data_IF_878164891005
#
_entry.id   IF_878164891005
#
_cell.length_a   1.000
_cell.length_b   1.000
_cell.length_c   1.000
_cell.angle_alpha   90.00
_cell.angle_beta   90.00
_cell.angle_gamma   90.00
#
_symmetry.space_group_name_H-M   'P 1'
#
loop_
_entity.id
_entity.type
_entity.pdbx_description
1 polymer ?
#
# COMPACT_ATOMS: atom_id res chain seq x y z
N UNK A 1 -29.97 101.17 -81.85
CA UNK A 1 -29.33 100.28 -81.21
C UNK A 1 -29.46 100.13 -79.59
N UNK A 2 -30.47 99.56 -78.81
CA UNK A 2 -30.65 99.92 -77.54
C UNK A 2 -29.81 98.81 -76.81
N UNK A 3 -28.64 99.73 -76.01
CA UNK A 3 -27.91 99.15 -75.33
C UNK A 3 -27.87 98.30 -74.16
N UNK A 4 -29.28 98.82 -73.59
CA UNK A 4 -29.64 98.08 -72.67
C UNK A 4 -30.08 96.64 -72.22
N UNK A 5 -30.29 95.90 -73.47
CA UNK A 5 -30.94 94.62 -73.78
C UNK A 5 -29.57 93.50 -73.98
N UNK A 6 -28.16 93.61 -74.35
CA UNK A 6 -27.42 93.13 -74.83
C UNK A 6 -26.78 92.56 -73.32
N UNK A 7 -26.85 94.35 -72.05
CA UNK A 7 -26.08 93.47 -70.66
C UNK A 7 -27.14 92.56 -69.65
N UNK A 8 -28.60 92.86 -70.54
CA UNK A 8 -29.09 91.54 -69.43
C UNK A 8 -28.71 90.33 -70.15
N UNK A 9 -28.54 90.21 -70.85
CA UNK A 9 -28.73 88.37 -72.01
C UNK A 9 -27.01 88.33 -71.38
N UNK A 10 -26.15 88.94 -71.12
CA UNK A 10 -24.73 88.09 -70.46
C UNK A 10 -24.91 88.47 -69.29
N UNK A 11 -25.79 88.67 -68.38
CA UNK A 11 -25.74 88.59 -66.55
C UNK A 11 -26.65 87.11 -66.66
N UNK A 12 -27.93 86.79 -67.21
CA UNK A 12 -28.27 85.41 -66.95
C UNK A 12 -27.21 84.46 -67.61
N UNK A 13 -26.59 84.30 -68.68
CA UNK A 13 -26.04 83.20 -68.89
C UNK A 13 -24.46 83.17 -67.82
N UNK A 14 -23.74 83.92 -67.46
CA UNK A 14 -22.90 83.87 -66.48
C UNK A 14 -23.84 83.14 -64.68
N UNK A 15 -24.93 83.58 -64.26
CA UNK A 15 -25.74 83.37 -63.35
C UNK A 15 -25.82 81.55 -63.39
N UNK A 16 -26.26 81.22 -64.94
CA UNK A 16 -26.32 80.01 -64.93
C UNK A 16 -25.21 78.86 -64.95
N UNK A 17 -24.17 79.33 -65.47
CA UNK A 17 -23.65 78.77 -65.45
C UNK A 17 -22.58 78.39 -63.99
N UNK A 18 -22.84 79.39 -63.04
CA UNK A 18 -21.78 78.85 -61.79
C UNK A 18 -23.07 77.85 -60.96
N UNK A 19 -24.06 78.05 -61.26
CA UNK A 19 -25.22 77.06 -60.44
C UNK A 19 -24.95 75.35 -61.09
N UNK A 20 -24.57 75.04 -62.62
CA UNK A 20 -24.30 74.13 -62.59
C UNK A 20 -22.91 73.45 -62.30
N UNK A 21 -21.38 74.14 -62.01
CA UNK A 21 -20.52 73.79 -61.22
C UNK A 21 -20.72 73.40 -60.21
N UNK A 22 -21.44 74.01 -58.99
CA UNK A 22 -21.12 73.86 -57.19
C UNK A 22 -22.37 72.89 -57.50
N UNK A 23 -23.27 71.98 -58.05
CA UNK A 23 -23.98 70.65 -57.81
C UNK A 23 -23.35 69.97 -58.18
N UNK A 24 -22.68 69.67 -59.25
CA UNK A 24 -21.26 68.20 -59.23
C UNK A 24 -20.21 68.48 -58.40
N UNK A 25 -19.37 69.13 -57.95
CA UNK A 25 -18.53 69.39 -56.69
C UNK A 25 -19.10 68.63 -55.37
N UNK A 26 -20.24 69.12 -55.09
CA UNK A 26 -20.66 68.51 -54.15
C UNK A 26 -21.57 67.00 -54.12
N UNK A 27 -21.84 66.52 -55.15
CA UNK A 27 -22.02 65.31 -55.51
C UNK A 27 -20.54 64.16 -55.43
N UNK A 28 -19.93 64.39 -55.96
CA UNK A 28 -18.37 64.31 -56.04
C UNK A 28 -18.00 63.64 -54.57
N UNK A 29 -18.04 65.20 -53.70
CA UNK A 29 -17.40 65.23 -52.31
C UNK A 29 -18.68 64.16 -51.38
N UNK A 30 -19.55 64.01 -51.65
CA UNK A 30 -20.32 63.11 -50.76
C UNK A 30 -20.41 61.62 -51.16
N UNK A 31 -20.26 61.27 -52.74
CA UNK A 31 -19.44 59.65 -53.19
C UNK A 31 -17.97 59.61 -51.95
N UNK A 32 -17.06 60.38 -51.78
CA UNK A 32 -15.96 60.44 -51.65
C UNK A 32 -15.87 59.76 -49.88
N UNK A 33 -16.96 60.47 -49.17
CA UNK A 33 -17.39 60.53 -48.10
C UNK A 33 -17.57 59.05 -47.94
N UNK A 34 -19.08 58.71 -48.68
CA UNK A 34 -19.82 57.35 -48.37
C UNK A 34 -18.38 56.28 -48.72
N UNK A 35 -17.58 56.33 -49.67
CA UNK A 35 -16.32 55.35 -49.81
C UNK A 35 -15.70 55.58 -48.94
N UNK A 36 -15.34 56.11 -48.42
CA UNK A 36 -14.56 56.39 -46.78
C UNK A 36 -14.89 56.04 -45.84
N UNK A 37 -16.41 55.79 -45.42
CA UNK A 37 -17.12 55.30 -44.53
C UNK A 37 -17.30 53.73 -44.69
N UNK A 38 -17.66 53.21 -46.29
CA UNK A 38 -18.07 51.68 -46.37
C UNK A 38 -16.52 51.22 -46.28
N UNK A 39 -15.50 51.89 -46.61
CA UNK A 39 -14.02 51.44 -46.30
C UNK A 39 -13.88 51.06 -45.11
N UNK A 40 -14.19 52.14 -44.25
CA UNK A 40 -13.86 52.23 -42.44
C UNK A 40 -15.00 50.87 -42.00
N UNK A 41 -16.09 50.80 -42.28
CA UNK A 41 -16.88 49.83 -41.88
C UNK A 41 -16.42 48.69 -42.44
N UNK A 42 -16.02 48.26 -43.30
CA UNK A 42 -15.06 47.36 -44.02
C UNK A 42 -13.80 46.84 -43.07
N UNK A 43 -12.95 48.07 -42.64
CA UNK A 43 -11.91 47.65 -41.23
C UNK A 43 -12.27 46.83 -40.33
N UNK A 44 -13.21 47.70 -39.90
CA UNK A 44 -13.72 47.59 -38.15
C UNK A 44 -14.63 46.42 -38.55
N UNK A 45 -15.52 45.77 -39.62
CA UNK A 45 -15.75 44.40 -39.42
C UNK A 45 -14.81 43.32 -39.38
N UNK A 46 -13.49 43.83 -40.61
CA UNK A 46 -12.75 42.84 -40.55
C UNK A 46 -11.75 42.42 -39.27
N UNK A 47 -11.89 43.78 -38.19
CA UNK A 47 -11.28 43.89 -37.05
C UNK A 47 -11.70 42.72 -36.32
N UNK A 48 -13.24 43.49 -36.21
CA UNK A 48 -14.15 42.74 -35.38
C UNK A 48 -14.54 41.55 -35.55
N UNK A 49 -14.34 40.47 -36.77
CA UNK A 49 -13.90 39.23 -37.01
C UNK A 49 -12.69 38.44 -36.56
N UNK A 50 -11.47 39.06 -37.05
CA UNK A 50 -10.31 38.63 -36.57
C UNK A 50 -10.68 38.60 -35.07
N UNK A 51 -10.97 39.54 -34.18
CA UNK A 51 -11.00 39.51 -32.99
C UNK A 51 -11.51 38.29 -32.21
N UNK A 52 -12.94 38.13 -32.68
CA UNK A 52 -14.00 36.71 -32.51
C UNK A 52 -13.08 35.74 -33.16
N UNK A 53 -12.37 35.30 -34.22
CA UNK A 53 -11.50 34.19 -34.05
C UNK A 53 -10.52 34.15 -33.33
N UNK A 54 -9.74 35.05 -32.92
CA UNK A 54 -8.69 35.20 -31.71
C UNK A 54 -9.31 34.86 -30.26
N UNK A 55 -10.63 34.67 -30.03
CA UNK A 55 -11.02 34.84 -28.99
C UNK A 55 -11.35 33.02 -28.92
N UNK A 56 -12.36 32.98 -30.32
CA UNK A 56 -12.74 31.69 -30.34
C UNK A 56 -10.85 30.61 -29.97
N UNK A 57 -10.23 30.75 -30.42
CA UNK A 57 -9.06 30.14 -30.61
C UNK A 57 -8.66 30.13 -29.42
N UNK A 58 -8.83 31.35 -28.52
CA UNK A 58 -8.14 31.45 -27.31
C UNK A 58 -8.69 30.42 -26.17
N UNK A 59 -10.11 30.81 -26.73
CA UNK A 59 -11.02 29.46 -25.84
C UNK A 59 -11.11 28.59 -26.39
N UNK A 60 -10.52 28.05 -27.31
CA UNK A 60 -9.98 26.47 -27.37
C UNK A 60 -8.94 26.01 -26.86
N UNK A 61 -7.70 26.72 -26.34
CA UNK A 61 -6.66 26.26 -26.09
C UNK A 61 -6.79 26.16 -24.47
N UNK A 62 -7.68 27.82 -23.69
CA UNK A 62 -7.77 27.36 -21.99
C UNK A 62 -8.87 26.31 -21.94
N UNK A 63 -9.35 25.44 -22.79
CA UNK A 63 -10.75 24.38 -22.95
C UNK A 63 -9.49 23.37 -22.88
N UNK A 64 -8.66 23.17 -23.82
CA UNK A 64 -7.36 22.28 -23.84
C UNK A 64 -6.63 21.93 -22.82
N UNK A 65 -5.82 23.09 -21.96
CA UNK A 65 -5.19 23.22 -21.22
C UNK A 65 -6.14 22.95 -19.62
N UNK A 66 -7.24 23.38 -19.59
CA UNK A 66 -8.19 22.74 -18.55
C UNK A 66 -8.19 20.85 -18.87
N UNK A 67 -9.06 20.68 -19.58
CA UNK A 67 -8.57 19.08 -20.09
C UNK A 67 -7.07 18.65 -19.65
N UNK A 68 -6.28 18.82 -20.04
CA UNK A 68 -4.97 18.42 -20.06
C UNK A 68 -4.51 18.37 -18.41
N UNK A 69 -4.71 19.68 -17.77
CA UNK A 69 -4.62 20.23 -16.08
C UNK A 69 -5.38 18.70 -15.22
N UNK A 70 -6.52 18.72 -15.87
CA UNK A 70 -7.30 17.68 -15.48
C UNK A 70 -7.18 16.21 -15.30
N UNK A 71 -6.50 15.55 -16.50
CA UNK A 71 -6.63 14.80 -17.19
C UNK A 71 -4.95 14.09 -16.10
N UNK A 72 -3.75 15.18 -15.89
CA UNK A 72 -2.84 15.35 -15.21
C UNK A 72 -2.89 14.72 -13.89
N UNK A 73 -4.19 15.55 -13.38
CA UNK A 73 -4.71 15.78 -11.62
C UNK A 73 -4.74 14.52 -11.57
N UNK A 74 -5.81 13.88 -12.60
CA UNK A 74 -6.82 12.44 -12.55
C UNK A 74 -5.28 11.13 -12.39
N UNK A 75 -4.76 11.52 -13.41
CA UNK A 75 -3.37 10.67 -13.23
C UNK A 75 -2.69 10.83 -12.29
N UNK A 76 -2.51 11.31 -11.55
CA UNK A 76 -1.51 11.90 -10.30
C UNK A 76 -2.23 11.03 -8.75
N UNK A 77 -3.40 11.57 -9.25
CA UNK A 77 -4.35 10.35 -8.26
C UNK A 77 -4.57 8.85 -8.24
N UNK A 78 -4.83 8.51 -9.71
CA UNK A 78 -4.93 7.27 -9.32
C UNK A 78 -3.08 6.73 -9.20
N UNK A 79 -2.24 7.41 -9.70
CA UNK A 79 -1.19 6.59 -9.50
C UNK A 79 -0.88 6.73 -7.71
N UNK A 80 -0.79 8.00 -6.88
CA UNK A 80 -1.45 7.84 -5.86
C UNK A 80 -1.97 6.74 -4.99
N UNK A 81 -3.07 6.61 -5.28
CA UNK A 81 -3.73 5.52 -4.80
C UNK A 81 -3.31 4.13 -5.62
N UNK A 82 -3.00 3.69 -6.26
CA UNK A 82 -1.82 2.49 -6.59
C UNK A 82 -0.94 2.21 -5.42
N UNK A 83 -0.02 3.19 -5.09
CA UNK A 83 0.98 2.95 -4.35
C UNK A 83 0.06 3.10 -3.12
N UNK A 84 -0.40 3.90 -2.73
CA UNK A 84 -0.99 3.34 -0.89
C UNK A 84 -1.80 2.39 -0.90
N UNK A 85 -1.72 1.76 -1.94
CA UNK A 85 -2.59 0.43 -2.18
C UNK A 85 -1.70 -1.10 -1.77
N UNK A 86 -0.36 -0.79 -3.16
CA UNK A 86 0.50 -1.67 -2.64
C UNK A 86 1.33 -1.08 -1.40
N UNK A 87 1.54 -0.49 -0.76
CA UNK A 87 1.83 0.22 0.18
C UNK A 87 1.45 -1.20 1.45
N UNK A 88 0.01 -0.92 1.21
CA UNK A 88 -0.93 -1.72 2.34
C UNK A 88 -0.54 -3.35 1.96
N UNK A 89 -0.90 -3.46 0.52
CA UNK A 89 -0.48 -4.77 0.76
C UNK A 89 0.80 -5.34 1.01
N UNK A 90 2.05 -4.66 0.84
CA UNK A 90 3.32 -4.66 1.37
C UNK A 90 3.43 -4.65 3.15
N UNK A 91 2.72 -4.02 3.59
CA UNK A 91 2.75 -3.80 5.05
C UNK A 91 1.67 -4.91 5.53
N UNK A 92 0.60 -5.68 5.00
CA UNK A 92 -0.26 -6.59 5.07
C UNK A 92 0.65 -7.89 5.23
N UNK A 93 1.68 -7.98 3.85
CA UNK A 93 2.37 -8.97 4.11
C UNK A 93 3.52 -9.35 5.05
N UNK A 94 4.02 -8.06 5.19
CA UNK A 94 5.10 -8.27 6.78
C UNK A 94 4.18 -8.53 7.44
N UNK A 95 3.23 -8.04 7.79
CA UNK A 95 2.06 -8.78 9.23
C UNK A 95 2.67 -9.89 9.30
N UNK A 96 1.82 -10.11 8.17
CA UNK A 96 1.31 -12.02 7.97
C UNK A 96 2.20 -12.40 8.39
N UNK A 97 3.60 -12.40 7.23
CA UNK A 97 5.01 -12.81 7.72
C UNK A 97 5.50 -13.25 9.10
N UNK A 98 5.38 -12.01 9.95
CA UNK A 98 5.49 -11.78 10.74
C UNK A 98 4.78 -12.53 11.96
N UNK A 99 3.70 -13.08 12.49
CA UNK A 99 2.58 -13.71 12.26
C UNK A 99 3.02 -15.00 12.47
N UNK A 100 3.10 -15.44 10.92
CA UNK A 100 4.14 -16.49 10.41
C UNK A 100 5.10 -17.19 11.50
N UNK A 101 5.91 -16.40 11.66
CA UNK A 101 7.16 -16.17 12.21
C UNK A 101 6.93 -17.13 13.79
N UNK A 102 6.51 -15.97 14.24
CA UNK A 102 6.07 -15.82 15.83
C UNK A 102 5.37 -17.42 15.64
N UNK A 103 4.48 -17.45 15.08
CA UNK A 103 3.68 -19.42 15.43
C UNK A 103 4.62 -19.99 15.02
N UNK A 104 5.78 -20.37 13.76
CA UNK A 104 6.81 -21.33 13.64
C UNK A 104 7.10 -21.45 15.10
N UNK A 105 8.08 -20.38 15.17
CA UNK A 105 8.73 -19.56 16.59
C UNK A 105 8.21 -20.63 18.11
N UNK A 106 6.97 -20.02 18.21
CA UNK A 106 6.17 -21.14 19.26
C UNK A 106 5.84 -22.55 19.55
N UNK A 107 5.65 -22.40 18.27
CA UNK A 107 5.91 -24.09 17.73
C UNK A 107 6.76 -24.95 17.77
N UNK A 108 8.13 -24.26 17.40
CA UNK A 108 9.44 -24.89 18.07
C UNK A 108 9.90 -25.03 19.43
N UNK A 109 9.21 -23.84 19.98
CA UNK A 109 9.72 -24.03 21.23
C UNK A 109 8.64 -25.23 22.09
N UNK A 110 7.90 -25.12 21.67
CA UNK A 110 6.77 -26.23 22.28
C UNK A 110 7.37 -27.94 21.72
N UNK A 111 7.77 -28.02 20.75
CA UNK A 111 8.21 -29.44 19.92
C UNK A 111 9.54 -29.43 20.95
N UNK A 112 10.52 -28.05 21.33
CA UNK A 112 11.80 -28.85 21.94
C UNK A 112 11.05 -29.17 23.63
N UNK A 113 10.48 -28.28 24.51
CA UNK A 113 9.85 -28.63 25.84
C UNK A 113 9.60 -29.79 25.22
N UNK A 114 8.67 -30.39 24.20
CA UNK A 114 8.47 -31.75 24.25
C UNK A 114 9.46 -32.87 24.26
N UNK A 115 10.07 -32.34 23.33
CA UNK A 115 11.42 -33.32 23.25
C UNK A 115 12.39 -33.34 24.50
N UNK A 116 12.44 -32.43 24.78
CA UNK A 116 13.43 -32.39 26.46
C UNK A 116 12.46 -33.38 27.72
N UNK A 117 11.62 -32.78 27.68
CA UNK A 117 10.28 -33.57 28.58
C UNK A 117 10.74 -35.16 27.77
N UNK A 118 10.84 -35.78 27.09
CA UNK A 118 10.39 -37.21 26.22
C UNK A 118 12.06 -37.98 26.68
N UNK A 119 13.17 -36.87 26.83
CA UNK A 119 14.03 -37.46 27.26
C UNK A 119 14.80 -37.53 28.71
N UNK A 120 13.78 -36.95 29.56
CA UNK A 120 14.05 -36.75 31.07
C UNK A 120 13.18 -37.60 31.59
N UNK A 121 12.08 -38.27 30.80
CA UNK A 121 11.05 -39.33 31.20
C UNK A 121 12.21 -40.48 30.57
N UNK A 122 13.35 -40.46 29.58
CA UNK A 122 13.89 -41.84 29.19
C UNK A 122 14.91 -41.67 30.17
N UNK A 123 15.53 -40.82 30.77
CA UNK A 123 16.10 -40.91 31.76
C UNK A 123 15.78 -41.64 32.99
N UNK A 124 14.73 -41.25 32.89
CA UNK A 124 14.29 -41.71 34.48
C UNK A 124 13.80 -42.68 34.26
N UNK A 125 13.63 -44.01 33.48
CA UNK A 125 12.47 -45.14 33.17
C UNK A 125 14.13 -45.94 33.30
N UNK A 126 15.12 -45.65 32.36
CA UNK A 126 16.41 -46.52 32.33
C UNK A 126 17.30 -46.16 33.79
N UNK A 127 17.16 -45.58 34.23
CA UNK A 127 17.56 -45.53 35.98
C UNK A 127 16.52 -46.18 36.68
N UNK A 128 15.34 -45.90 36.46
CA UNK A 128 14.12 -47.20 37.02
C UNK A 128 14.39 -48.63 36.97
N UNK A 129 15.10 -48.62 35.84
CA UNK A 129 15.15 -50.41 34.96
C UNK A 129 16.44 -50.82 35.44
N UNK A 130 17.47 -49.90 35.91
CA UNK A 130 18.90 -50.49 36.57
C UNK A 130 18.54 -50.74 37.66
N UNK A 131 17.83 -49.81 38.60
CA UNK A 131 17.48 -49.93 40.34
C UNK A 131 17.12 -51.30 40.23
N UNK A 132 15.95 -51.30 39.41
CA UNK A 132 14.96 -52.82 39.48
C UNK A 132 15.96 -54.56 39.11
N UNK A 133 16.90 -54.10 38.08
CA UNK A 133 17.67 -54.95 37.99
C UNK A 133 19.56 -55.46 39.10
N UNK A 134 19.47 -54.78 39.83
CA UNK A 134 20.44 -54.14 40.81
C UNK A 134 19.21 -54.67 42.05
N UNK A 135 18.62 -54.47 42.05
CA UNK A 135 17.44 -55.14 43.56
C UNK A 135 17.34 -56.70 43.63
N UNK A 136 17.36 -57.34 41.54
CA UNK A 136 16.77 -58.58 41.37
C UNK A 136 18.30 -59.18 41.45
N UNK A 137 19.40 -58.65 41.00
CA UNK A 137 20.87 -59.20 41.11
C UNK A 137 21.16 -59.51 42.86
N UNK A 138 20.94 -58.50 43.63
CA UNK A 138 21.21 -58.84 45.14
C UNK A 138 20.45 -59.59 45.80
N UNK A 139 19.35 -59.63 45.39
CA UNK A 139 17.87 -60.49 45.87
C UNK A 139 18.39 -61.63 45.71
N UNK A 140 18.38 -62.43 44.79
CA UNK A 140 19.30 -63.61 44.23
C UNK A 140 20.57 -64.30 44.55
N UNK A 141 21.67 -63.01 44.91
CA UNK A 141 22.53 -63.50 45.60
C UNK A 141 22.42 -63.70 47.29
N UNK A 142 21.44 -62.89 47.78
CA UNK A 142 21.33 -63.35 49.46
C UNK A 142 20.35 -64.79 49.24
N UNK A 143 19.40 -64.78 48.53
CA UNK A 143 18.35 -66.32 48.33
C UNK A 143 19.58 -67.19 48.31
N UNK A 144 20.57 -67.27 47.58
CA UNK A 144 21.22 -68.35 47.29
C UNK A 144 22.24 -68.61 48.39
N UNK A 145 23.26 -67.30 49.02
CA UNK A 145 23.41 -67.63 50.25
C UNK A 145 22.82 -67.70 51.15
N UNK A 146 21.49 -67.74 51.53
CA UNK A 146 20.81 -67.87 52.47
C UNK A 146 20.17 -69.80 52.19
N UNK A 147 20.21 -69.69 51.13
CA UNK A 147 19.85 -71.17 50.81
C UNK A 147 20.79 -72.16 51.31
N UNK A 148 22.14 -71.88 51.07
CA UNK A 148 23.21 -72.86 51.28
C UNK A 148 23.60 -72.55 52.84
N UNK A 149 22.83 -72.12 53.35
CA UNK A 149 22.98 -71.44 54.86
C UNK A 149 24.28 -70.51 55.48
N UNK A 150 25.01 -70.15 54.62
CA UNK A 150 26.12 -69.64 54.41
C UNK A 150 26.52 -67.98 55.09
N UNK A 151 24.91 -67.27 55.48
CA UNK A 151 24.99 -66.48 56.41
C UNK A 151 24.85 -66.55 57.71
N UNK A 152 24.99 -65.62 58.36
CA UNK A 152 24.56 -65.44 59.91
C UNK A 152 23.26 -64.68 59.77
N UNK A 153 22.67 -65.05 61.36
CA UNK A 153 20.97 -63.89 61.33
C UNK A 153 21.52 -62.69 61.42
N UNK A 154 22.91 -62.12 61.69
CA UNK A 154 23.14 -60.99 62.06
C UNK A 154 23.92 -60.32 60.24
N UNK A 155 24.13 -61.17 59.46
CA UNK A 155 24.42 -60.97 57.81
C UNK A 155 22.77 -60.70 57.02
N UNK A 156 22.23 -61.89 57.70
CA UNK A 156 20.74 -61.92 56.78
C UNK A 156 19.70 -60.74 57.43
N UNK A 157 20.44 -60.18 58.48
CA UNK A 157 19.42 -58.30 58.57
C UNK A 157 20.57 -57.25 57.97
N UNK A 158 21.41 -57.51 57.98
CA UNK A 158 22.56 -56.33 57.20
C UNK A 158 21.38 -56.21 55.77
N UNK A 159 21.92 -57.84 55.25
CA UNK A 159 21.17 -58.09 53.35
C UNK A 159 19.70 -57.29 53.43
N UNK A 160 18.77 -57.74 54.41
CA UNK A 160 17.72 -57.54 54.39
C UNK A 160 17.69 -55.85 54.22
N UNK A 161 18.37 -55.25 55.11
CA UNK A 161 17.98 -53.59 55.02
C UNK A 161 18.67 -53.38 54.01
N UNK A 162 19.85 -53.41 53.22
CA UNK A 162 20.72 -53.31 52.09
C UNK A 162 19.44 -53.47 51.37
N UNK A 163 18.62 -54.66 51.10
CA UNK A 163 17.47 -54.63 50.10
C UNK A 163 16.20 -53.84 49.75
N UNK A 164 16.07 -53.65 51.03
CA UNK A 164 15.01 -52.43 51.51
C UNK A 164 15.58 -51.41 51.65
N UNK A 165 16.82 -50.57 51.86
CA UNK A 165 17.21 -49.50 50.90
C UNK A 165 16.97 -49.65 49.92
N UNK A 166 17.46 -50.54 48.84
CA UNK A 166 17.44 -50.49 47.41
C UNK A 166 15.84 -50.17 46.71
N UNK A 167 15.16 -50.98 47.54
CA UNK A 167 13.23 -50.68 47.28
C UNK A 167 12.99 -49.14 47.58
N UNK A 168 12.93 -48.95 48.38
CA UNK A 168 12.64 -47.23 48.55
C UNK A 168 13.37 -46.49 47.42
N UNK A 169 14.68 -46.70 47.36
CA UNK A 169 15.08 -45.98 46.03
C UNK A 169 14.26 -46.36 44.83
N UNK A 170 14.04 -47.11 44.66
CA UNK A 170 13.41 -47.36 43.69
C UNK A 170 11.75 -47.02 43.62
N UNK A 171 11.29 -46.64 44.76
CA UNK A 171 9.77 -45.94 44.84
C UNK A 171 10.11 -44.63 44.88
N UNK A 172 11.18 -44.43 45.26
CA UNK A 172 11.30 -42.57 45.07
C UNK A 172 12.16 -42.55 43.53
N UNK A 173 12.21 -43.29 42.95
CA UNK A 173 12.41 -43.40 41.12
C UNK A 173 11.15 -43.75 40.39
N UNK A 174 10.40 -44.51 40.61
CA UNK A 174 9.46 -44.43 40.80
C UNK A 174 8.39 -43.47 40.31
N UNK A 175 8.25 -42.66 41.67
CA UNK A 175 7.50 -41.26 41.72
C UNK A 175 8.31 -39.71 41.11
N UNK A 176 9.52 -40.01 40.70
CA UNK A 176 10.26 -39.39 39.76
C UNK A 176 9.83 -39.55 38.09
N UNK A 177 9.26 -40.68 37.80
CA UNK A 177 8.85 -41.24 36.59
C UNK A 177 7.51 -40.52 36.61
N UNK A 178 6.38 -41.19 37.74
CA UNK A 178 5.28 -40.87 37.51
C UNK A 178 5.07 -39.44 37.37
N UNK A 179 5.89 -38.28 37.84
CA UNK A 179 5.90 -37.14 37.57
C UNK A 179 6.44 -36.62 36.44
N UNK A 180 7.20 -36.90 35.64
CA UNK A 180 7.75 -36.74 34.44
C UNK A 180 6.80 -37.52 33.32
N UNK A 181 6.39 -38.18 33.16
CA UNK A 181 4.96 -38.55 32.66
C UNK A 181 4.23 -37.80 32.58
N UNK A 182 3.54 -37.07 33.66
CA UNK A 182 2.52 -35.88 34.04
C UNK A 182 2.84 -35.16 33.46
N UNK A 183 4.07 -34.34 34.03
CA UNK A 183 4.63 -33.53 32.93
C UNK A 183 4.89 -33.36 31.35
N UNK A 184 5.33 -34.62 30.85
CA UNK A 184 4.86 -34.67 29.36
C UNK A 184 3.80 -34.93 28.89
N UNK A 185 2.74 -35.39 29.76
CA UNK A 185 1.01 -35.27 29.29
C UNK A 185 0.37 -33.92 29.13
N UNK A 186 0.78 -33.13 29.99
CA UNK A 186 0.16 -31.59 30.39
C UNK A 186 1.48 -30.52 29.13
N UNK A 187 2.42 -31.00 28.36
CA UNK A 187 2.91 -29.96 27.50
C UNK A 187 1.65 -30.49 25.89
#
# INVERSE_FOLDING_TARGET
>A
MNLKFIYSGVFILTCLGIQAQENILSETEKQLILKKEDSISKVKASELHAQKIAEKEAKKIAKEKEKALKAEKAEKEAEADRIKEEQRKIEQLEKDKKKMEKQLEKAEKERKKIEEAKKDLAKARNKQENLYQDIEKEQKKFDKLNQKGKLSPLDIEKWTKKIEKMREKAANQDKKVKKAEHELEKL
#
